data_IF_143445733096
#
_entry.id   IF_143445733096
#
_cell.length_a   1.000
_cell.length_b   1.000
_cell.length_c   1.000
_cell.angle_alpha   90.00
_cell.angle_beta   90.00
_cell.angle_gamma   90.00
#
_symmetry.space_group_name_H-M   'P 1'
#
loop_
_entity.id
_entity.type
_entity.pdbx_description
1 polymer ?
#
# COMPACT_ATOMS: atom_id res chain seq x y z
N UNK A 1 1.73 -73.30 5.19
CA UNK A 1 2.01 -72.33 5.95
C UNK A 1 3.22 -72.02 4.71
N UNK A 2 2.41 -71.19 4.15
CA UNK A 2 3.52 -70.03 2.86
C UNK A 2 3.19 -68.78 3.29
N UNK A 3 4.45 -68.22 3.72
CA UNK A 3 4.66 -66.62 3.98
C UNK A 3 4.77 -66.26 3.12
N UNK A 4 4.32 -65.08 2.91
CA UNK A 4 3.70 -63.53 1.13
C UNK A 4 4.65 -62.63 2.36
N UNK A 5 6.43 -62.42 2.10
CA UNK A 5 6.56 -61.32 2.34
C UNK A 5 6.77 -60.22 1.46
N UNK A 6 6.02 -59.06 1.38
CA UNK A 6 5.31 -57.89 1.01
C UNK A 6 6.53 -56.97 1.21
N UNK A 7 7.63 -56.62 -0.02
CA UNK A 7 8.22 -55.50 0.38
C UNK A 7 7.35 -54.24 0.04
N UNK A 8 7.75 -53.40 0.70
CA UNK A 8 6.87 -51.86 0.85
C UNK A 8 8.73 -50.94 0.35
N UNK A 9 8.42 -50.64 -0.77
CA UNK A 9 9.52 -49.65 -1.48
C UNK A 9 9.10 -48.37 -1.36
N UNK A 10 9.72 -47.79 -0.29
CA UNK A 10 9.80 -46.59 0.64
C UNK A 10 10.23 -45.78 -0.71
N UNK A 11 9.50 -45.09 -1.91
CA UNK A 11 9.56 -43.69 -2.54
C UNK A 11 10.21 -42.70 -1.71
N UNK A 12 11.39 -42.66 -1.87
CA UNK A 12 11.57 -40.89 -1.24
C UNK A 12 11.71 -39.84 -1.96
N UNK A 13 10.36 -39.57 -2.08
CA UNK A 13 9.63 -38.26 -2.55
C UNK A 13 10.78 -37.22 -2.29
N UNK A 14 11.77 -36.50 -2.68
CA UNK A 14 12.26 -35.30 -2.54
C UNK A 14 11.35 -34.12 -2.43
N UNK A 15 10.65 -34.31 -1.21
CA UNK A 15 9.76 -32.64 -0.70
C UNK A 15 10.94 -31.88 -0.91
N UNK A 16 11.16 -31.30 -1.64
CA UNK A 16 12.17 -29.81 -1.32
C UNK A 16 10.81 -28.45 -0.63
N UNK A 17 10.65 -28.56 0.27
CA UNK A 17 9.77 -27.58 0.79
C UNK A 17 10.08 -26.07 0.08
N UNK A 18 8.46 -25.80 0.26
CA UNK A 18 8.17 -24.34 -0.06
C UNK A 18 9.54 -23.13 0.38
N UNK A 19 9.99 -23.79 1.11
CA UNK A 19 10.98 -22.92 2.08
C UNK A 19 12.41 -22.92 1.55
N UNK A 20 12.86 -24.07 0.74
CA UNK A 20 13.97 -24.01 -0.34
C UNK A 20 13.89 -23.33 -1.23
N UNK A 21 12.61 -23.10 -2.42
CA UNK A 21 12.70 -22.40 -3.24
C UNK A 21 12.94 -21.43 -3.57
N UNK A 22 12.16 -20.62 -2.28
CA UNK A 22 12.14 -18.95 -1.60
C UNK A 22 13.85 -18.32 -1.86
N UNK A 23 14.72 -19.03 -1.51
CA UNK A 23 16.19 -18.29 -1.22
C UNK A 23 16.98 -18.17 -2.85
N UNK A 24 16.75 -19.64 -3.28
CA UNK A 24 17.61 -19.80 -4.71
C UNK A 24 16.74 -19.00 -5.93
N UNK A 25 15.48 -18.74 -6.00
CA UNK A 25 14.69 -18.10 -7.67
C UNK A 25 15.51 -16.88 -7.63
N UNK A 26 15.99 -16.66 -9.13
CA UNK A 26 16.65 -15.75 -9.61
C UNK A 26 15.63 -14.61 -9.96
N UNK A 27 15.15 -13.46 -10.64
CA UNK A 27 14.96 -12.67 -10.85
C UNK A 27 14.74 -12.99 -12.43
N UNK A 28 15.67 -13.61 -13.17
CA UNK A 28 15.70 -14.79 -14.44
C UNK A 28 14.63 -15.52 -14.14
N UNK A 29 14.64 -16.46 -13.68
CA UNK A 29 13.94 -17.48 -13.07
C UNK A 29 12.30 -17.48 -12.68
N UNK A 30 11.92 -16.56 -12.10
CA UNK A 30 11.05 -15.61 -12.17
C UNK A 30 10.64 -15.13 -13.33
N UNK A 31 10.69 -14.63 -14.13
CA UNK A 31 10.39 -13.88 -15.49
C UNK A 31 10.37 -15.17 -16.35
N UNK A 32 10.82 -15.99 -16.21
CA UNK A 32 10.52 -17.18 -17.05
C UNK A 32 9.29 -17.70 -17.01
N UNK A 33 8.54 -17.79 -15.92
CA UNK A 33 7.18 -17.81 -15.54
C UNK A 33 6.08 -17.14 -16.15
N UNK A 34 6.70 -15.76 -16.83
CA UNK A 34 5.91 -14.75 -17.52
C UNK A 34 4.43 -15.34 -17.79
N UNK A 35 3.58 -14.44 -17.80
CA UNK A 35 1.73 -15.13 -18.50
C UNK A 35 0.85 -13.61 -19.28
N UNK A 36 0.85 -14.10 -20.47
CA UNK A 36 -0.07 -13.23 -21.38
C UNK A 36 -0.98 -12.56 -20.08
N UNK A 37 -1.10 -11.17 -19.60
CA UNK A 37 -2.72 -10.66 -18.66
C UNK A 37 -3.55 -11.25 -19.18
N UNK A 38 -3.73 -11.42 -20.81
CA UNK A 38 -5.09 -11.61 -21.26
C UNK A 38 -5.63 -13.18 -20.87
N UNK A 39 -4.40 -13.93 -19.95
CA UNK A 39 -5.08 -15.61 -19.51
C UNK A 39 -5.46 -14.96 -18.57
N UNK A 40 -5.81 -13.66 -17.90
CA UNK A 40 -6.11 -13.43 -16.53
C UNK A 40 -7.49 -12.32 -16.57
N UNK A 41 -7.63 -12.44 -17.49
CA UNK A 41 -8.85 -10.97 -17.77
C UNK A 41 -8.70 -9.83 -17.62
N UNK A 42 -7.12 -10.09 -17.64
CA UNK A 42 -6.02 -8.29 -17.82
C UNK A 42 -6.05 -7.44 -18.72
N UNK A 43 -6.30 -6.25 -18.97
CA UNK A 43 -6.21 -5.82 -20.36
C UNK A 43 -4.80 -4.44 -19.62
N UNK A 44 -4.10 -4.61 -21.34
CA UNK A 44 -3.27 -3.54 -20.88
C UNK A 44 -3.37 -2.46 -21.86
N UNK A 45 -3.91 -1.15 -21.29
CA UNK A 45 -3.78 0.23 -21.88
C UNK A 45 -2.84 1.23 -21.90
N UNK A 46 -2.44 2.24 -22.83
CA UNK A 46 -1.73 3.01 -23.07
C UNK A 46 -2.09 3.86 -21.96
N UNK A 47 -1.64 4.80 -21.04
CA UNK A 47 -1.68 5.66 -20.78
C UNK A 47 -0.58 6.67 -20.06
N UNK A 48 -0.61 7.85 -19.71
CA UNK A 48 0.47 8.82 -20.00
C UNK A 48 1.40 8.66 -19.57
N UNK A 49 1.83 8.19 -18.54
CA UNK A 49 2.74 7.73 -17.37
C UNK A 49 3.00 6.44 -17.98
N UNK A 50 2.67 5.38 -18.68
CA UNK A 50 2.99 4.27 -19.48
C UNK A 50 2.13 3.64 -18.80
N UNK A 51 2.06 2.06 -18.90
CA UNK A 51 0.92 1.38 -19.07
C UNK A 51 -0.19 1.14 -17.88
N UNK A 52 -1.55 1.19 -18.52
CA UNK A 52 -2.49 0.96 -17.20
C UNK A 52 -3.40 -0.67 -17.45
N UNK A 53 -3.18 -0.78 -16.16
CA UNK A 53 -3.72 -2.72 -16.14
C UNK A 53 -5.16 -2.35 -15.53
N UNK A 54 -5.82 -2.80 -16.17
CA UNK A 54 -7.56 -2.93 -16.04
C UNK A 54 -7.86 -4.06 -15.80
N UNK A 55 -8.68 -4.62 -14.71
CA UNK A 55 -9.36 -5.89 -14.50
C UNK A 55 -8.98 -6.53 -12.87
N UNK A 56 -8.12 -6.15 -12.57
CA UNK A 56 -7.23 -6.43 -11.60
C UNK A 56 -7.80 -5.72 -9.94
N UNK A 57 -7.42 -5.98 -9.28
CA UNK A 57 -7.29 -5.19 -8.18
C UNK A 57 -9.28 -5.59 -7.72
N UNK A 58 -9.78 -6.57 -7.52
CA UNK A 58 -11.09 -6.41 -7.74
C UNK A 58 -11.76 -7.43 -6.44
N UNK A 59 -12.49 -6.10 -5.13
CA UNK A 59 -13.11 -6.60 -4.00
C UNK A 59 -14.06 -7.30 -4.43
N UNK A 60 -14.61 -8.29 -3.32
CA UNK A 60 -16.08 -8.76 -3.62
C UNK A 60 -16.76 -8.08 -2.42
N UNK A 61 -18.01 -7.69 -2.80
CA UNK A 61 -18.86 -6.90 -2.55
C UNK A 61 -19.22 -7.26 -0.78
N UNK A 62 -19.73 -6.27 0.32
CA UNK A 62 -19.45 -6.31 1.83
C UNK A 62 -18.46 -6.94 2.72
N UNK A 63 -17.84 -7.32 2.19
CA UNK A 63 -16.18 -7.45 2.81
C UNK A 63 -16.08 -6.42 3.25
N UNK A 64 -15.16 -6.45 4.92
CA UNK A 64 -14.71 -5.40 5.38
C UNK A 64 -13.48 -5.89 5.90
N UNK A 65 -12.24 -5.41 6.71
CA UNK A 65 -10.91 -5.56 6.76
C UNK A 65 -10.83 -4.74 8.29
N UNK A 66 -10.22 -5.52 9.38
CA UNK A 66 -9.85 -4.95 10.69
C UNK A 66 -8.40 -5.15 11.12
N UNK A 67 -7.54 -4.43 10.58
CA UNK A 67 -6.14 -4.88 10.94
C UNK A 67 -5.66 -3.99 12.26
N UNK A 68 -4.87 -4.91 12.74
CA UNK A 68 -4.01 -4.14 14.29
C UNK A 68 -2.88 -3.81 13.09
N UNK A 69 -2.73 -2.53 13.61
CA UNK A 69 -1.16 -1.89 13.40
C UNK A 69 -0.27 -2.57 13.78
N UNK A 70 0.88 -3.44 12.91
CA UNK A 70 2.02 -4.12 13.44
C UNK A 70 3.50 -3.59 13.86
N UNK A 71 4.19 -2.55 13.14
CA UNK A 71 4.59 -1.34 13.53
C UNK A 71 5.00 -1.26 15.25
N UNK A 72 6.20 -0.84 15.48
CA UNK A 72 6.92 -0.07 16.56
C UNK A 72 5.15 0.52 17.13
N UNK A 73 5.37 0.64 18.60
CA UNK A 73 4.56 2.29 19.36
C UNK A 73 5.29 3.31 18.87
N UNK A 74 6.43 3.40 18.53
CA UNK A 74 6.92 4.62 18.47
C UNK A 74 6.90 4.74 16.96
N UNK A 75 7.09 4.47 16.09
CA UNK A 75 6.68 4.05 14.24
C UNK A 75 5.25 4.28 14.46
N UNK A 76 4.57 3.95 14.46
CA UNK A 76 3.10 4.15 14.18
C UNK A 76 2.98 3.55 12.69
N UNK A 77 3.64 3.27 12.17
CA UNK A 77 3.63 3.16 10.83
C UNK A 77 2.36 2.36 10.24
N UNK A 78 1.71 2.89 9.31
CA UNK A 78 0.19 1.55 9.05
C UNK A 78 0.83 0.18 7.92
N UNK A 79 1.97 -0.39 9.10
CA UNK A 79 2.17 -1.89 8.79
C UNK A 79 1.02 -2.49 9.56
N UNK A 80 0.56 -3.65 8.51
CA UNK A 80 -0.11 -4.63 8.80
C UNK A 80 0.43 -6.17 7.99
N UNK A 81 -0.74 -6.89 8.54
CA UNK A 81 -0.28 -8.80 8.16
C UNK A 81 -1.59 -8.90 6.76
N UNK A 82 -1.07 -9.36 5.75
CA UNK A 82 -1.86 -9.76 4.60
C UNK A 82 -0.98 -11.40 3.96
N UNK A 83 -1.79 -11.66 3.61
CA UNK A 83 -1.50 -13.52 2.91
C UNK A 83 -2.44 -13.36 1.72
N UNK A 84 -1.51 -14.70 0.93
CA UNK A 84 -2.34 -15.07 0.11
C UNK A 84 -2.99 -16.49 0.40
N UNK A 85 -3.78 -16.66 -1.09
CA UNK A 85 -4.43 -18.15 -0.21
C UNK A 85 -3.51 -19.05 0.12
N UNK A 86 -4.00 -19.72 1.25
CA UNK A 86 -3.01 -20.70 1.51
C UNK A 86 -1.51 -20.73 1.63
N UNK A 87 -0.78 -19.19 1.36
CA UNK A 87 0.55 -18.73 1.81
C UNK A 87 0.59 -18.17 3.47
N UNK A 88 2.14 -18.66 3.71
CA UNK A 88 2.50 -17.28 5.02
C UNK A 88 2.39 -15.66 4.75
N UNK A 89 1.73 -15.17 5.85
CA UNK A 89 1.66 -14.08 5.66
C UNK A 89 2.76 -13.06 5.89
N UNK A 90 2.63 -12.24 5.29
CA UNK A 90 3.55 -11.23 5.20
C UNK A 90 3.26 -9.92 5.20
N UNK A 91 4.42 -9.15 5.87
CA UNK A 91 4.28 -7.58 6.82
C UNK A 91 3.84 -6.60 5.19
N UNK A 92 2.87 -5.92 5.05
CA UNK A 92 2.37 -4.62 4.26
C UNK A 92 2.25 -3.10 4.99
N UNK A 93 3.07 -2.35 4.12
CA UNK A 93 2.89 -1.17 4.63
C UNK A 93 1.54 -0.48 3.54
N UNK A 94 0.19 -0.07 4.14
CA UNK A 94 -0.49 0.98 3.51
C UNK A 94 0.51 2.14 3.30
N UNK A 95 0.59 2.70 2.12
CA UNK A 95 0.76 3.81 1.55
C UNK A 95 -0.03 4.30 0.32
N UNK A 96 -0.95 4.95 0.34
CA UNK A 96 -2.01 5.42 -0.48
C UNK A 96 -0.97 6.79 -1.21
N UNK A 97 -0.03 7.29 -0.96
CA UNK A 97 1.12 7.92 -2.00
C UNK A 97 1.86 7.03 -2.81
N UNK A 98 2.13 6.21 -2.83
CA UNK A 98 2.78 4.72 -3.41
C UNK A 98 1.79 4.66 -4.98
N UNK A 99 1.56 4.98 -6.17
CA UNK A 99 0.97 4.72 -7.44
C UNK A 99 1.06 3.24 -7.37
N UNK A 100 1.77 2.48 -7.44
CA UNK A 100 1.77 0.96 -7.47
C UNK A 100 1.66 0.29 -6.05
N UNK A 101 1.09 -0.95 -6.12
CA UNK A 101 2.10 -1.97 -4.82
C UNK A 101 2.96 -2.32 -5.71
N UNK A 102 3.89 -2.54 -3.57
CA UNK A 102 5.33 -3.38 -4.33
C UNK A 102 5.55 -4.24 -3.55
N UNK A 103 6.36 -5.29 -4.03
CA UNK A 103 6.72 -6.07 -3.33
C UNK A 103 8.37 -7.16 -3.39
N UNK A 104 9.14 -7.18 -2.37
CA UNK A 104 10.59 -8.30 -2.94
C UNK A 104 10.29 -9.33 -3.70
N UNK A 105 11.07 -10.48 -4.24
CA UNK A 105 11.01 -11.01 -4.95
C UNK A 105 10.91 -12.37 -4.27
N UNK A 106 11.27 -12.32 -3.31
CA UNK A 106 11.15 -13.52 -1.90
C UNK A 106 9.67 -13.23 -1.73
N UNK A 107 9.14 -12.25 -1.56
CA UNK A 107 7.39 -12.24 -1.10
C UNK A 107 6.70 -12.40 -2.47
N UNK A 108 7.49 -12.11 -3.86
CA UNK A 108 6.29 -12.84 -4.96
C UNK A 108 6.60 -14.29 -5.02
N UNK A 109 7.53 -14.94 -4.97
CA UNK A 109 7.44 -16.26 -4.62
C UNK A 109 6.74 -16.82 -3.56
N UNK A 110 6.47 -16.47 -2.23
CA UNK A 110 5.93 -16.60 -1.34
C UNK A 110 4.32 -16.43 -1.47
N UNK A 111 3.90 -15.47 -1.99
CA UNK A 111 2.53 -15.14 -2.38
C UNK A 111 2.47 -15.94 -3.80
N UNK A 112 3.00 -16.89 -4.38
CA UNK A 112 2.85 -17.16 -5.46
C UNK A 112 2.54 -16.50 -6.55
N UNK A 113 3.00 -15.12 -6.63
CA UNK A 113 2.90 -14.02 -7.99
C UNK A 113 3.45 -14.57 -9.00
N UNK A 114 2.19 -14.22 -10.06
CA UNK A 114 2.39 -14.62 -11.54
C UNK A 114 3.13 -13.45 -12.16
N UNK A 115 4.42 -13.49 -12.93
CA UNK A 115 5.01 -12.23 -13.56
C UNK A 115 3.92 -12.28 -14.49
N UNK A 116 4.05 -10.89 -15.54
CA UNK A 116 2.67 -10.66 -16.37
C UNK A 116 3.50 -10.02 -17.34
N UNK A 117 4.09 -10.92 -18.71
CA UNK A 117 4.58 -10.55 -19.88
C UNK A 117 3.96 -9.17 -20.42
N UNK A 118 4.78 -8.99 -21.36
CA UNK A 118 4.18 -7.24 -22.13
C UNK A 118 4.16 -6.02 -21.75
N UNK A 119 4.45 -5.80 -20.15
CA UNK A 119 4.77 -4.56 -19.98
C UNK A 119 5.67 -4.62 -19.47
N UNK A 120 6.21 -3.43 -19.87
CA UNK A 120 7.78 -2.41 -19.12
C UNK A 120 7.82 -2.37 -17.63
N UNK A 121 9.36 -2.52 -17.35
CA UNK A 121 9.62 -2.75 -15.83
C UNK A 121 8.91 -0.86 -15.65
N UNK A 122 8.66 -0.73 -14.60
CA UNK A 122 8.22 0.47 -13.64
C UNK A 122 9.13 0.42 -12.54
N UNK A 123 8.79 1.98 -12.58
CA UNK A 123 9.73 2.51 -11.33
C UNK A 123 8.26 3.79 -10.35
N UNK A 124 8.51 3.69 -8.82
CA UNK A 124 7.97 3.99 -8.41
C UNK A 124 7.58 5.78 -8.55
N UNK A 125 6.52 5.93 -8.82
CA UNK A 125 6.46 7.31 -9.82
C UNK A 125 6.18 8.49 -8.49
N UNK A 126 6.56 8.04 -7.11
CA UNK A 126 6.38 9.28 -6.02
C UNK A 126 7.67 9.31 -5.27
N UNK A 127 8.81 8.55 -6.09
CA UNK A 127 10.61 8.66 -5.37
C UNK A 127 11.02 8.61 -6.90
N UNK A 128 11.69 9.92 -6.83
CA UNK A 128 12.14 10.51 -8.02
C UNK A 128 14.04 9.55 -7.60
N UNK A 129 14.91 9.05 -8.74
CA UNK A 129 15.90 8.70 -8.95
C UNK A 129 15.82 7.48 -7.63
N UNK A 130 15.09 6.57 -7.38
CA UNK A 130 14.96 5.60 -6.76
C UNK A 130 16.02 4.58 -6.99
N UNK A 131 16.44 4.40 -8.63
CA UNK A 131 16.82 3.16 -8.89
C UNK A 131 16.03 2.03 -8.45
N UNK A 132 14.65 1.93 -7.95
CA UNK A 132 13.78 1.08 -8.20
C UNK A 132 13.21 0.29 -8.99
N UNK A 133 13.09 -0.88 -9.78
CA UNK A 133 12.49 -1.16 -10.59
C UNK A 133 11.60 -2.36 -10.98
N UNK A 134 10.57 -2.47 -10.98
CA UNK A 134 9.48 -3.36 -10.99
C UNK A 134 8.90 -3.96 -11.81
N UNK A 135 8.49 -5.69 -12.01
CA UNK A 135 7.94 -6.42 -13.38
C UNK A 135 6.46 -6.55 -12.42
N UNK A 136 5.57 -5.85 -13.76
CA UNK A 136 3.76 -6.30 -13.23
C UNK A 136 3.86 -8.07 -12.68
N UNK A 137 2.85 -7.95 -11.70
CA UNK A 137 3.21 -9.29 -11.74
C UNK A 137 1.17 -9.26 -10.60
N UNK A 138 0.40 -10.30 -11.04
CA UNK A 138 -0.87 -10.75 -10.35
C UNK A 138 -0.17 -11.60 -9.15
N UNK A 139 -0.95 -11.31 -8.44
CA UNK A 139 -1.69 -12.38 -7.13
C UNK A 139 -2.99 -12.37 -6.97
N UNK A 140 -2.90 -13.95 -7.10
CA UNK A 140 -4.34 -14.52 -7.49
C UNK A 140 -5.56 -13.84 -6.14
N UNK A 141 -5.08 -14.41 -4.93
CA UNK A 141 -5.77 -13.50 -4.44
C UNK A 141 -5.51 -12.97 -3.40
N UNK A 142 -5.02 -11.47 -2.41
CA UNK A 142 -4.64 -11.04 -1.22
C UNK A 142 -5.68 -11.17 -0.69
N UNK A 143 -5.05 -11.48 0.88
CA UNK A 143 -6.33 -11.54 1.93
C UNK A 143 -5.63 -10.55 3.02
N UNK A 144 -6.70 -9.53 3.13
CA UNK A 144 -6.78 -8.86 4.35
C UNK A 144 -7.74 -8.92 5.17
N UNK A 145 -7.26 -10.15 6.28
CA UNK A 145 -7.76 -10.65 7.45
C UNK A 145 -9.08 -11.69 6.73
N UNK A 146 -10.29 -10.72 6.49
CA UNK A 146 -11.27 -11.93 6.35
C UNK A 146 -11.64 -11.12 4.49
N UNK A 147 -10.96 -10.11 4.52
CA UNK A 147 -11.57 -9.11 3.09
C UNK A 147 -10.26 -9.97 1.97
N UNK A 148 -10.73 -10.41 0.41
CA UNK A 148 -10.17 -10.55 -0.65
C UNK A 148 -10.56 -9.52 -1.68
N UNK A 149 -9.05 -9.58 -2.29
CA UNK A 149 -8.65 -8.86 -2.89
C UNK A 149 -8.12 -9.99 -4.22
N UNK A 150 -8.90 -9.65 -5.19
CA UNK A 150 -8.74 -10.98 -6.31
C UNK A 150 -7.97 -10.11 -7.76
N UNK A 151 -7.17 -10.69 -7.94
CA UNK A 151 -6.08 -10.51 -9.30
C UNK A 151 -5.61 -9.10 -8.57
N UNK A 152 -4.61 -9.25 -7.41
CA UNK A 152 -4.37 -7.87 -7.12
C UNK A 152 -3.20 -7.96 -7.57
N UNK A 153 -3.02 -6.79 -8.32
CA UNK A 153 -1.76 -6.22 -8.93
C UNK A 153 -0.84 -5.21 -8.31
N UNK A 154 0.28 -6.23 -8.62
CA UNK A 154 1.83 -5.39 -7.30
C UNK A 154 2.94 -5.42 -8.47
N UNK A 155 4.00 -4.58 -8.29
CA UNK A 155 5.11 -4.83 -8.91
C UNK A 155 6.31 -5.38 -8.09
N UNK A 156 6.67 -6.39 -8.34
CA UNK A 156 8.07 -7.09 -7.99
C UNK A 156 9.48 -6.45 -8.61
N UNK A 157 10.41 -6.22 -7.25
CA UNK A 157 11.70 -6.04 -6.92
C UNK A 157 12.82 -6.88 -7.45
N UNK A 158 13.49 -7.01 -8.18
CA UNK A 158 14.36 -8.05 -8.06
C UNK A 158 15.27 -8.01 -6.93
N UNK A 159 15.47 -7.15 -6.31
CA UNK A 159 16.16 -6.89 -4.69
C UNK A 159 15.63 -7.81 -3.31
N UNK A 160 15.97 -8.13 -3.06
CA UNK A 160 15.87 -8.26 -1.35
C UNK A 160 14.97 -7.77 -0.44
N UNK A 161 15.38 -6.29 -1.04
CA UNK A 161 14.68 -5.07 -0.11
C UNK A 161 13.93 -4.25 -0.77
N UNK A 162 12.83 -3.55 -0.01
CA UNK A 162 12.04 -2.51 -0.90
C UNK A 162 12.87 -0.91 -0.95
N UNK A 163 14.07 -1.40 -0.12
CA UNK A 163 14.76 0.00 -0.31
C UNK A 163 14.17 1.47 0.29
N UNK A 164 13.71 2.76 -0.21
CA UNK A 164 12.85 3.88 -0.08
C UNK A 164 12.21 3.89 0.51
N UNK A 165 11.36 3.05 -0.60
CA UNK A 165 9.54 2.29 -0.63
C UNK A 165 9.43 1.65 0.77
N UNK A 166 10.47 1.66 2.12
CA UNK A 166 9.92 0.86 3.28
C UNK A 166 9.88 1.77 4.26
N UNK A 167 10.25 3.14 3.55
CA UNK A 167 9.91 4.03 4.64
C UNK A 167 10.92 4.24 6.16
N UNK A 168 11.53 3.45 6.30
CA UNK A 168 12.26 3.30 7.56
C UNK A 168 11.62 2.47 8.60
N UNK A 169 10.74 1.93 8.27
CA UNK A 169 9.83 0.93 8.89
C UNK A 169 10.06 0.05 9.80
N UNK A 170 10.09 -0.48 11.00
CA UNK A 170 10.50 -1.74 11.55
C UNK A 170 8.90 -2.65 12.02
N UNK A 171 8.82 -3.68 11.82
CA UNK A 171 10.02 -4.45 10.60
C UNK A 171 9.28 -3.69 9.59
N UNK A 172 10.43 -4.10 8.87
CA UNK A 172 10.48 -3.56 7.14
C UNK A 172 9.62 -4.18 6.90
N UNK A 173 8.69 -3.79 6.33
CA UNK A 173 7.74 -4.20 4.55
C UNK A 173 8.30 -5.02 3.64
N UNK A 174 7.29 -5.87 3.82
CA UNK A 174 8.06 -7.08 2.89
C UNK A 174 6.99 -6.90 1.05
N UNK A 175 6.02 -6.01 1.63
CA UNK A 175 4.92 -5.23 0.54
C UNK A 175 4.49 -4.06 1.14
N UNK A 176 4.16 -3.17 0.22
CA UNK A 176 3.69 -1.83 -0.08
C UNK A 176 2.20 -2.19 -0.82
N UNK A 177 1.30 -1.72 -0.30
CA UNK A 177 0.02 -1.69 -0.90
C UNK A 177 -0.41 -0.54 -1.07
N UNK A 178 -0.35 0.28 -2.32
CA UNK A 178 -0.73 1.22 -3.27
C UNK A 178 -1.73 1.89 -3.46
N UNK A 179 -2.07 3.13 -4.30
CA UNK A 179 -3.04 3.88 -4.51
C UNK A 179 -3.75 2.88 -5.52
N UNK A 180 -3.32 2.07 -6.64
CA UNK A 180 -4.17 1.61 -7.49
C UNK A 180 -5.22 0.16 -7.02
N UNK A 181 -4.91 0.11 -6.06
CA UNK A 181 -5.64 -1.00 -4.57
C UNK A 181 -6.29 -0.20 -4.09
N UNK A 182 -5.89 0.88 -3.10
CA UNK A 182 -6.54 1.41 -2.44
C UNK A 182 -7.37 2.60 -2.40
N UNK A 183 -7.50 2.96 -3.66
CA UNK A 183 -8.28 3.45 -4.15
C UNK A 183 -10.00 2.30 -4.56
N UNK A 184 -9.53 1.70 -4.87
CA UNK A 184 -10.61 0.48 -4.96
C UNK A 184 -11.76 0.61 -3.97
N UNK A 185 -11.07 0.79 -2.73
CA UNK A 185 -12.02 0.49 -1.74
C UNK A 185 -12.81 1.52 -1.24
N UNK A 186 -14.06 1.56 -0.83
CA UNK A 186 -15.07 2.74 -0.78
C UNK A 186 -14.67 3.41 0.24
N UNK A 187 -14.22 2.93 1.45
CA UNK A 187 -13.55 3.63 2.46
C UNK A 187 -12.40 3.02 3.29
N UNK A 188 -11.07 3.77 3.73
CA UNK A 188 -9.91 3.23 4.56
C UNK A 188 -10.09 4.16 5.58
N UNK A 189 -9.81 3.54 6.37
CA UNK A 189 -9.76 4.65 7.91
C UNK A 189 -8.38 3.79 8.80
N UNK A 190 -7.99 5.07 9.18
CA UNK A 190 -6.14 5.20 9.89
C UNK A 190 -6.26 5.43 11.47
N UNK A 191 -6.03 4.56 12.08
CA UNK A 191 -6.67 5.42 13.72
C UNK A 191 -4.96 4.60 14.10
N UNK A 192 -4.09 5.63 14.36
CA UNK A 192 -2.95 5.11 14.83
C UNK A 192 -2.88 5.21 16.15
N UNK A 193 -2.98 5.61 16.70
CA UNK A 193 -4.06 5.87 18.39
C UNK A 193 -4.32 4.54 19.01
N UNK A 194 -5.19 3.88 18.50
CA UNK A 194 -5.46 2.53 18.81
C UNK A 194 -4.95 1.14 17.60
N UNK A 195 -3.65 2.04 16.76
CA UNK A 195 -3.34 0.99 16.10
C UNK A 195 -3.75 -0.36 15.02
N UNK A 196 -4.95 0.76 14.61
CA UNK A 196 -5.70 0.23 13.67
C UNK A 196 -5.40 0.50 12.70
N UNK A 197 -5.93 0.00 11.43
CA UNK A 197 -6.32 0.26 9.85
C UNK A 197 -7.79 -0.62 9.63
N UNK A 198 -8.78 -0.17 9.12
CA UNK A 198 -9.75 -0.41 8.50
C UNK A 198 -9.92 -0.01 7.03
N UNK A 199 -10.09 -1.43 6.10
CA UNK A 199 -10.88 -1.12 4.82
C UNK A 199 -12.19 -1.35 4.43
N UNK A 200 -12.92 -1.30 4.08
CA UNK A 200 -14.38 -1.64 2.95
C UNK A 200 -14.66 -1.27 2.06
N UNK A 201 -14.84 -2.46 1.12
CA UNK A 201 -15.50 -2.71 -0.41
C UNK A 201 -16.45 -1.87 -0.51
N UNK A 202 -17.45 -1.87 -0.25
CA UNK A 202 -18.94 -1.44 -0.40
C UNK A 202 -19.62 -0.74 0.70
N UNK A 203 -19.40 -1.08 2.34
CA UNK A 203 -19.88 -0.61 2.89
C UNK A 203 -20.16 0.70 2.92
N UNK A 204 -21.09 1.45 3.32
CA UNK A 204 -21.37 2.40 3.16
C UNK A 204 -20.34 3.08 4.82
N UNK A 205 -19.58 4.40 5.11
CA UNK A 205 -18.77 4.72 6.17
C UNK A 205 -19.68 5.63 6.92
N UNK A 206 -20.38 6.27 7.58
CA UNK A 206 -21.02 7.10 8.50
C UNK A 206 -19.97 7.43 9.52
N UNK A 207 -19.26 8.17 9.65
CA UNK A 207 -18.85 9.68 10.72
C UNK A 207 -20.13 9.33 11.64
N UNK A 208 -18.88 9.14 13.13
CA UNK A 208 -19.96 8.88 14.46
C UNK A 208 -20.14 10.49 14.78
N UNK A 209 -21.44 11.04 15.05
CA UNK A 209 -21.63 12.31 15.38
C UNK A 209 -20.87 13.36 16.60
N UNK A 210 -21.05 12.36 17.49
CA UNK A 210 -20.36 12.31 18.98
C UNK A 210 -18.82 12.40 19.16
N UNK A 211 -18.68 12.12 17.72
CA UNK A 211 -16.59 11.54 18.02
C UNK A 211 -15.66 12.83 16.72
N UNK A 212 -16.62 13.12 15.92
CA UNK A 212 -16.54 14.17 14.53
C UNK A 212 -15.74 15.14 15.55
N UNK A 213 -14.96 15.36 14.90
CA UNK A 213 -13.89 17.10 15.25
C UNK A 213 -13.64 17.71 13.63
N UNK A 214 -13.95 17.25 12.26
CA UNK A 214 -14.23 18.05 11.93
C UNK A 214 -14.21 17.00 10.26
N UNK A 215 -14.34 17.53 8.77
CA UNK A 215 -14.25 16.93 7.91
C UNK A 215 -13.91 17.69 6.96
N UNK A 216 -13.66 17.06 5.44
CA UNK A 216 -13.03 17.60 4.54
C UNK A 216 -13.10 17.22 3.10
N UNK A 217 -12.33 18.10 2.21
CA UNK A 217 -12.62 17.32 0.64
C UNK A 217 -11.62 16.71 0.28
N UNK A 218 -11.38 14.88 -0.16
CA UNK A 218 -10.36 14.18 -0.30
C UNK A 218 -10.90 13.47 -1.73
N UNK A 219 -10.13 13.59 -2.77
CA UNK A 219 -10.24 12.62 -4.00
C UNK A 219 -8.80 12.42 -4.55
N UNK A 220 -9.11 11.21 -5.59
CA UNK A 220 -8.39 10.73 -5.84
C UNK A 220 -8.14 11.85 -7.31
N UNK A 221 -6.73 12.28 -7.69
CA UNK A 221 -6.73 12.78 -8.76
C UNK A 221 -5.75 11.68 -9.47
N UNK A 222 -5.95 10.41 -10.89
CA UNK A 222 -5.46 9.46 -11.09
C UNK A 222 -5.08 8.61 -9.72
N UNK A 223 -4.00 8.51 -9.63
CA UNK A 223 -3.52 7.60 -8.35
C UNK A 223 -3.18 9.10 -7.29
N UNK A 224 -2.78 9.96 -7.12
CA UNK A 224 -2.78 11.27 -5.85
C UNK A 224 -3.72 11.05 -5.44
N UNK A 225 -3.21 10.47 -3.59
CA UNK A 225 -4.48 10.72 -2.98
C UNK A 225 -4.52 12.21 -2.73
N UNK A 226 -5.71 13.51 -2.96
CA UNK A 226 -5.49 14.63 -2.55
C UNK A 226 -6.39 15.21 -1.66
N UNK A 227 -6.10 16.02 -0.63
CA UNK A 227 -6.83 16.84 0.56
C UNK A 227 -6.75 18.20 0.14
N UNK A 228 -7.75 18.66 -0.19
CA UNK A 228 -8.13 20.49 0.26
C UNK A 228 -7.62 20.70 1.74
N UNK A 229 -6.93 21.91 1.57
CA UNK A 229 -5.96 22.42 2.70
C UNK A 229 -6.00 24.22 2.98
N UNK A 230 -5.69 24.60 3.84
CA UNK A 230 -4.94 25.82 3.74
C UNK A 230 -4.04 26.26 4.38
N UNK A 231 -2.86 26.49 4.11
CA UNK A 231 -1.25 26.38 4.71
C UNK A 231 -1.35 28.10 5.36
N UNK A 232 -1.38 28.60 6.27
CA UNK A 232 -1.63 29.94 7.03
C UNK A 232 -2.53 30.49 6.06
N UNK A 233 -4.03 29.77 6.12
CA UNK A 233 -4.74 31.08 5.21
C UNK A 233 -4.70 30.91 3.36
N UNK A 234 -3.73 30.05 3.14
CA UNK A 234 -3.67 29.88 1.43
C UNK A 234 -3.54 28.87 1.26
N UNK A 235 -4.99 28.35 0.27
CA UNK A 235 -5.24 27.12 -0.64
C UNK A 235 -4.35 26.45 -0.94
N UNK A 236 -4.01 25.02 -0.68
CA UNK A 236 -3.93 24.40 -1.20
C UNK A 236 -4.00 22.45 -1.09
N UNK A 237 -3.83 22.20 -2.28
CA UNK A 237 -3.73 20.44 -2.61
C UNK A 237 -3.00 19.67 -1.63
N UNK A 238 -2.91 18.93 -0.75
CA UNK A 238 -1.65 18.36 -0.02
C UNK A 238 -1.99 16.68 -0.41
N UNK A 239 -1.03 15.97 -0.93
CA UNK A 239 -0.61 14.70 -0.82
C UNK A 239 -1.03 13.93 0.36
N UNK A 240 -2.04 13.05 0.96
CA UNK A 240 -2.29 12.53 1.52
C UNK A 240 -1.88 11.19 1.70
N UNK A 241 -0.12 10.84 2.77
CA UNK A 241 0.60 10.52 2.77
C UNK A 241 0.58 10.07 4.20
N UNK A 242 -0.46 9.00 4.90
CA UNK A 242 -0.67 8.31 6.24
C UNK A 242 1.28 7.59 6.38
N UNK A 243 1.83 7.15 5.32
CA UNK A 243 3.10 6.38 5.55
C UNK A 243 4.05 7.18 5.99
N UNK A 244 3.81 8.56 5.57
CA UNK A 244 4.98 9.15 5.64
C UNK A 244 5.48 9.24 6.98
N UNK A 245 6.26 9.66 7.76
CA UNK A 245 6.54 9.75 9.55
C UNK A 245 7.21 11.39 9.66
N UNK A 246 5.96 12.38 9.22
CA UNK A 246 6.45 13.93 9.47
C UNK A 246 4.95 14.54 9.62
N UNK A 247 4.55 15.58 9.93
CA UNK A 247 3.32 16.01 10.11
C UNK A 247 2.83 16.77 8.64
N UNK A 248 3.81 17.77 8.18
CA UNK A 248 4.00 18.47 6.70
C UNK A 248 4.86 18.66 6.25
N UNK A 249 4.84 17.85 5.21
CA UNK A 249 6.27 18.37 4.13
C UNK A 249 5.40 19.46 3.05
N UNK A 250 6.79 20.89 2.64
CA UNK A 250 5.93 21.95 1.75
C UNK A 250 7.60 21.64 0.92
N UNK A 251 7.31 21.48 -0.11
CA UNK A 251 8.32 21.78 -1.39
C UNK A 251 9.27 23.14 -1.86
N UNK A 252 8.26 24.20 -1.03
CA UNK A 252 9.07 25.46 -1.07
C UNK A 252 10.21 25.63 0.32
N UNK A 253 10.20 24.85 1.23
CA UNK A 253 10.70 25.15 2.27
C UNK A 253 12.42 24.46 1.83
N UNK A 254 13.15 25.40 2.78
CA UNK A 254 14.48 24.87 2.85
C UNK A 254 15.13 24.63 4.32
N UNK A 255 14.51 24.52 4.83
CA UNK A 255 14.35 24.04 6.81
C UNK A 255 13.31 24.07 7.27
N UNK A 256 13.00 23.50 7.82
CA UNK A 256 11.97 23.06 9.36
C UNK A 256 11.44 24.36 9.44
N UNK A 257 10.56 24.28 9.33
CA UNK A 257 9.82 25.50 10.18
C UNK A 257 8.59 25.24 10.73
N UNK A 258 7.35 26.41 11.54
CA UNK A 258 6.16 26.15 11.94
C UNK A 258 5.18 26.78 11.24
N UNK A 259 4.51 26.15 10.89
CA UNK A 259 3.39 26.29 10.25
C UNK A 259 1.97 26.93 10.95
N UNK A 260 1.95 27.72 11.26
CA UNK A 260 0.83 28.51 12.31
C UNK A 260 -0.51 27.77 12.11
N UNK A 261 -1.21 27.59 11.21
CA UNK A 261 -2.09 26.93 11.27
C UNK A 261 -2.55 26.57 9.78
N UNK A 262 -2.97 24.78 9.48
CA UNK A 262 -3.24 23.89 9.25
C UNK A 262 -4.57 23.76 8.85
N UNK A 263 -5.05 23.86 7.91
CA UNK A 263 -6.67 23.58 7.96
C UNK A 263 -7.14 22.99 6.90
N UNK A 264 -7.94 21.70 6.82
CA UNK A 264 -8.55 20.89 6.23
C UNK A 264 -10.08 20.89 6.57
N UNK A 265 -10.84 21.46 5.91
CA UNK A 265 -12.30 21.56 5.93
C UNK A 265 -12.54 22.29 6.83
N UNK A 266 -12.78 21.83 7.96
CA UNK A 266 -13.94 21.93 9.53
C UNK A 266 -11.96 21.78 10.42
N UNK A 267 -11.51 20.69 9.92
CA UNK A 267 -10.63 20.48 11.03
C UNK A 267 -9.24 21.75 10.59
N UNK A 268 -8.76 22.56 12.08
CA UNK A 268 -8.04 23.28 12.49
C UNK A 268 -6.80 22.41 13.29
N UNK A 269 -5.36 22.29 12.89
CA UNK A 269 -4.26 22.31 13.74
C UNK A 269 -3.16 23.58 13.59
N UNK A 270 -3.03 23.76 14.60
CA UNK A 270 -2.27 25.09 15.26
C UNK A 270 -0.87 24.14 15.35
N UNK A 271 0.59 25.43 14.98
CA UNK A 271 1.90 24.98 14.95
C UNK A 271 2.13 23.60 14.59
N UNK A 272 2.10 23.40 13.19
CA UNK A 272 2.11 22.00 12.75
C UNK A 272 3.46 22.60 11.84
N UNK A 273 4.51 21.31 12.44
CA UNK A 273 6.00 21.30 12.27
C UNK A 273 5.63 20.75 10.60
N UNK A 274 6.53 21.83 9.83
CA UNK A 274 6.72 21.46 8.70
C UNK A 274 8.17 21.50 8.15
N UNK A 275 8.04 19.87 7.00
CA UNK A 275 9.94 20.08 7.12
C UNK A 275 10.20 20.09 5.59
N UNK A 276 11.19 20.42 5.14
CA UNK A 276 12.09 20.63 3.61
C UNK A 276 11.50 19.28 2.91
N UNK A 277 11.72 19.35 1.58
CA UNK A 277 11.55 17.87 1.00
C UNK A 277 12.82 16.66 1.29
N UNK A 278 12.60 15.93 1.69
CA UNK A 278 13.67 14.74 1.99
C UNK A 278 14.04 14.06 0.75
N UNK A 279 14.98 13.67 1.20
CA UNK A 279 15.91 12.67 0.15
C UNK A 279 15.34 11.02 0.54
N UNK A 280 15.13 10.01 -0.70
CA UNK A 280 14.97 10.78 -1.99
C UNK A 280 13.75 12.26 -2.04
N UNK A 281 13.90 12.44 -3.35
CA UNK A 281 12.71 13.30 -3.56
C UNK A 281 11.44 12.87 -3.93
N UNK A 282 10.42 12.94 -3.20
CA UNK A 282 9.16 12.77 -3.46
C UNK A 282 8.46 13.53 -4.35
N UNK A 283 7.92 12.59 -5.82
CA UNK A 283 7.34 13.24 -6.92
C UNK A 283 5.67 12.84 -6.34
N UNK A 284 4.32 14.22 -7.24
CA UNK A 284 5.43 15.60 -7.83
C UNK A 284 5.45 16.19 -6.90
N UNK A 285 6.78 17.07 -7.79
CA UNK A 285 7.62 17.61 -6.72
C UNK A 285 6.69 19.29 -6.19
N UNK A 286 5.76 19.47 -6.58
CA UNK A 286 4.92 20.61 -6.77
C UNK A 286 3.85 20.76 -5.54
N UNK A 287 3.81 19.23 -5.13
CA UNK A 287 2.36 19.29 -3.78
C UNK A 287 3.37 19.41 -2.44
N UNK A 288 2.85 19.73 -2.21
CA UNK A 288 2.99 18.84 -0.51
C UNK A 288 2.56 17.87 0.17
N UNK A 289 2.77 17.64 1.07
CA UNK A 289 1.79 16.32 1.95
C UNK A 289 2.10 16.44 3.32
N UNK A 290 0.43 15.39 3.67
CA UNK A 290 0.22 15.37 5.04
C UNK A 290 0.88 14.34 5.23
N UNK A 291 1.65 14.07 6.62
CA UNK A 291 1.81 12.62 6.91
C UNK A 291 1.35 12.35 8.16
N UNK A 292 1.74 11.36 8.70
CA UNK A 292 0.85 10.52 9.68
C UNK A 292 0.86 11.17 10.89
N UNK A 293 1.96 11.98 11.13
CA UNK A 293 2.60 13.11 12.65
C UNK A 293 0.97 13.99 12.85
N UNK A 294 0.26 14.33 11.68
CA UNK A 294 -0.81 15.65 11.55
C UNK A 294 -1.63 14.61 12.64
N UNK A 295 -1.87 13.30 12.12
CA UNK A 295 -3.11 12.34 12.88
C UNK A 295 -3.38 11.84 14.09
N UNK A 296 -1.90 11.62 15.03
CA UNK A 296 -1.66 11.27 15.82
C UNK A 296 -2.47 10.46 16.78
N UNK A 297 -3.42 11.85 17.32
CA UNK A 297 -4.64 11.78 17.82
C UNK A 297 -6.03 11.57 17.75
N UNK A 298 -6.25 11.44 16.43
CA UNK A 298 -7.26 11.14 15.19
C UNK A 298 -7.23 9.53 15.09
N UNK A 299 -8.51 9.51 14.78
CA UNK A 299 -9.12 8.52 13.60
C UNK A 299 -9.35 9.26 12.34
N UNK A 300 -8.85 8.86 11.21
CA UNK A 300 -8.70 9.74 10.15
C UNK A 300 -9.55 8.52 8.85
N UNK A 301 -10.63 8.79 8.46
CA UNK A 301 -11.43 8.13 7.40
C UNK A 301 -11.53 8.61 5.99
N UNK A 302 -11.10 8.06 5.40
CA UNK A 302 -11.16 8.84 3.90
C UNK A 302 -12.71 7.95 3.28
N UNK A 303 -13.58 8.19 2.35
CA UNK A 303 -14.47 7.57 1.67
C UNK A 303 -14.50 8.08 0.19
N UNK A 304 -14.62 7.01 -0.97
CA UNK A 304 -14.63 7.23 -2.06
C UNK A 304 -16.03 6.49 -2.78
N UNK A 305 -16.59 6.81 -3.30
CA UNK A 305 -17.50 8.59 -3.45
C UNK A 305 -18.12 8.74 -2.13
N UNK A 306 -18.44 9.41 -1.06
CA UNK A 306 -18.56 11.34 -2.42
C UNK A 306 -17.14 11.88 -2.59
N UNK A 307 -16.23 11.02 -1.89
CA UNK A 307 -14.71 12.25 -1.85
C UNK A 307 -14.56 13.05 -0.52
N UNK A 308 -15.07 12.10 0.58
CA UNK A 308 -14.42 12.69 1.98
C UNK A 308 -13.59 12.28 2.21
N UNK A 309 -12.85 13.23 3.96
CA UNK A 309 -12.08 12.88 4.68
C UNK A 309 -12.75 13.47 6.07
N UNK A 310 -12.88 12.21 6.93
CA UNK A 310 -13.46 12.56 8.34
C UNK A 310 -12.44 12.29 8.97
N UNK A 311 -12.27 13.38 10.11
CA UNK A 311 -11.73 13.49 11.76
C UNK A 311 -12.13 13.28 12.70
N UNK A 312 -12.74 11.72 13.43
CA UNK A 312 -13.13 11.52 14.79
C UNK A 312 -11.75 11.55 15.69
N UNK A 313 -12.02 11.70 17.09
CA UNK A 313 -11.71 11.60 18.28
C UNK A 313 -11.75 9.80 17.91
N UNK A 314 -10.80 8.74 18.68
CA UNK A 314 -10.35 7.47 18.75
C UNK A 314 -11.72 6.91 19.55
#
# INVERSE_FOLDING_TARGET
MLGLSVALTLGLCCRVSARDRSESMTMRDFLAQMKDPRSFFLRVLPGESGAVIVGGNRLHPNEFARLRLISSKRSRAPLVTVAGIKTKPVTALIDPSSTWSWMTLPTAVKLQATPLSGIPFQSPGHLLDSGISGVACRVSTLLMDTLRVESALVLATGTASLGSLERNCRPAPEMVIGAILLSRFRSLSFDFRQRKFMAASTFPYQPNPAKLVGSGVFRWEGTLPLVEARVNGIPRDLVFDPAGDYALLLPELRETATVRQLTIGDLVLRSVEAIPRTDPPLAPPSYGRLGRRCFDDLRVTVVNPPGRIYFERP
#
